data_IF_280887709104
#
_entry.id   IF_280887709104
#
_cell.length_a   1.000
_cell.length_b   1.000
_cell.length_c   1.000
_cell.angle_alpha   90.00
_cell.angle_beta   90.00
_cell.angle_gamma   90.00
#
_symmetry.space_group_name_H-M   'P 1'
#
loop_
_entity.id
_entity.type
_entity.pdbx_description
1 polymer ?
#
# COMPACT_ATOMS: atom_id res chain seq x y z
N UNK A 1 10.97 16.76 0.57
CA UNK A 1 11.08 15.11 0.63
C UNK A 1 12.03 14.13 0.60
N UNK A 2 12.86 14.73 1.44
CA UNK A 2 13.83 14.23 1.63
C UNK A 2 15.12 13.32 2.33
N UNK A 3 13.86 12.27 2.78
CA UNK A 3 14.02 10.64 3.10
C UNK A 3 13.51 10.08 2.26
N UNK A 4 13.17 10.15 1.53
CA UNK A 4 11.75 8.92 0.83
C UNK A 4 10.66 7.83 1.70
N UNK A 5 10.86 8.00 2.69
CA UNK A 5 10.13 7.28 3.38
C UNK A 5 8.47 7.53 3.67
N UNK A 6 8.07 6.64 3.67
CA UNK A 6 6.32 6.53 3.44
C UNK A 6 5.92 5.03 4.24
N UNK A 7 4.72 5.93 4.82
CA UNK A 7 4.00 4.50 6.36
C UNK A 7 2.75 4.13 4.41
N UNK A 8 3.74 3.13 3.91
CA UNK A 8 2.44 2.29 3.12
C UNK A 8 2.86 1.34 2.99
N UNK A 9 1.82 -0.32 2.78
CA UNK A 9 2.08 -1.20 2.16
C UNK A 9 1.47 -1.81 1.13
N UNK A 10 1.42 -2.56 0.45
CA UNK A 10 0.72 -3.02 -0.78
C UNK A 10 0.68 -4.78 -0.72
N UNK A 11 0.51 -5.58 -1.47
CA UNK A 11 0.12 -6.82 -1.52
C UNK A 11 0.71 -7.17 -2.80
N UNK A 12 1.47 -7.81 -3.41
CA UNK A 12 1.85 -8.39 -4.81
C UNK A 12 1.64 -9.85 -4.64
N UNK A 13 1.23 -10.10 -5.92
CA UNK A 13 1.28 -11.81 -5.87
C UNK A 13 2.21 -12.64 -5.80
N UNK A 14 2.56 -13.25 -5.46
CA UNK A 14 3.63 -14.54 -5.07
C UNK A 14 3.47 -15.91 -5.55
N UNK A 15 4.08 -16.29 -6.21
CA UNK A 15 3.71 -17.87 -6.53
C UNK A 15 4.24 -18.65 -5.87
N UNK A 16 5.29 -18.45 -5.06
CA UNK A 16 6.34 -19.52 -4.53
C UNK A 16 5.99 -19.23 -3.17
N UNK A 17 4.78 -18.82 -2.59
CA UNK A 17 4.80 -18.77 -0.96
C UNK A 17 2.95 -18.72 -1.23
N UNK A 18 2.91 -18.18 1.05
CA UNK A 18 2.14 -17.60 1.27
C UNK A 18 2.22 -16.38 2.46
N UNK A 19 1.51 -15.66 2.73
CA UNK A 19 1.79 -14.45 3.50
C UNK A 19 0.61 -14.86 4.66
N UNK A 20 1.03 -14.67 6.06
CA UNK A 20 0.71 -14.59 7.12
C UNK A 20 -0.87 -13.23 7.13
N UNK A 21 -1.97 -13.55 7.23
CA UNK A 21 -3.08 -12.16 7.45
C UNK A 21 -3.85 -12.45 8.34
N UNK A 22 -4.33 -11.40 9.01
CA UNK A 22 -5.71 -11.48 10.07
C UNK A 22 -6.66 -11.01 8.98
N UNK A 23 -8.24 -11.92 9.38
CA UNK A 23 -9.12 -11.23 8.81
C UNK A 23 -10.23 -10.15 9.66
N UNK A 24 -10.52 -9.27 9.28
CA UNK A 24 -11.88 -8.35 9.85
C UNK A 24 -12.65 -8.44 9.03
N UNK A 25 -13.95 -8.46 9.93
CA UNK A 25 -15.49 -8.22 9.16
C UNK A 25 -15.89 -6.50 8.95
N UNK A 26 -16.51 -6.00 8.47
CA UNK A 26 -16.71 -4.66 8.66
C UNK A 26 -18.30 -5.05 8.01
N UNK A 27 -19.59 -4.30 8.23
CA UNK A 27 -20.88 -3.79 8.11
C UNK A 27 -20.62 -3.51 6.59
N UNK A 28 -21.41 -4.26 5.88
CA UNK A 28 -21.28 -3.74 4.40
C UNK A 28 -21.78 -2.24 3.87
N UNK A 29 -22.16 -1.54 5.27
CA UNK A 29 -22.36 -0.29 4.89
C UNK A 29 -21.38 0.79 5.17
N UNK A 30 -20.30 -0.12 5.69
CA UNK A 30 -19.05 0.66 6.02
C UNK A 30 -17.64 0.65 4.71
N UNK A 31 -17.93 -0.36 3.68
CA UNK A 31 -17.63 -0.96 2.56
C UNK A 31 -16.97 0.80 2.03
N UNK A 32 -18.04 1.39 1.72
CA UNK A 32 -17.47 2.47 0.71
C UNK A 32 -16.56 3.50 1.51
N UNK A 33 -16.97 3.25 2.26
CA UNK A 33 -15.51 4.43 3.30
C UNK A 33 -14.42 3.70 3.00
N UNK A 34 -14.19 2.43 3.53
CA UNK A 34 -13.23 1.73 3.57
C UNK A 34 -12.60 1.96 1.87
N UNK A 35 -13.15 1.77 0.68
CA UNK A 35 -12.92 1.75 -0.69
C UNK A 35 -12.46 3.13 -0.24
N UNK A 36 -12.78 4.18 0.11
CA UNK A 36 -12.44 5.87 -0.27
C UNK A 36 -11.17 5.69 0.47
N UNK A 37 -10.69 5.39 1.19
CA UNK A 37 -9.94 5.13 2.14
C UNK A 37 -8.59 5.00 1.31
N UNK A 38 -9.02 3.82 1.00
CA UNK A 38 -8.15 2.70 0.37
C UNK A 38 -7.68 3.00 -0.94
N UNK A 39 -8.55 4.14 -1.71
CA UNK A 39 -8.70 4.00 -3.12
C UNK A 39 -7.02 4.40 -3.77
N UNK A 40 -5.76 4.33 -3.23
CA UNK A 40 -4.68 4.57 -3.72
C UNK A 40 -4.38 3.11 -4.34
N UNK A 41 -5.16 1.98 -3.00
CA UNK A 41 -4.75 0.23 -3.43
C UNK A 41 -5.49 -0.14 -4.83
N UNK A 42 -4.95 -1.36 -5.39
CA UNK A 42 -6.46 -1.86 -5.74
C UNK A 42 -6.64 -2.84 -5.14
N UNK A 43 -7.82 -3.08 -5.05
CA UNK A 43 -9.09 -3.67 -4.13
C UNK A 43 -9.38 -5.11 -4.51
N UNK A 44 -8.83 -6.09 -4.30
CA UNK A 44 -8.73 -7.50 -5.45
C UNK A 44 -9.62 -8.64 -3.89
N UNK A 45 -10.40 -9.28 -4.96
CA UNK A 45 -10.65 -10.36 -4.28
C UNK A 45 -9.97 -11.80 -3.99
N UNK A 46 -10.00 -11.78 -2.61
CA UNK A 46 -8.71 -13.55 -2.16
C UNK A 46 -9.50 -14.33 -1.61
N UNK A 47 -9.16 -15.44 -1.56
CA UNK A 47 -9.25 -16.43 -0.86
C UNK A 47 -8.83 -17.35 0.21
N UNK A 48 -8.78 -16.72 1.30
CA UNK A 48 -7.91 -17.00 2.08
C UNK A 48 -8.31 -18.75 2.77
N UNK A 49 -6.99 -19.09 3.21
CA UNK A 49 -6.98 -20.54 4.54
C UNK A 49 -6.59 -20.19 5.83
N UNK A 50 -7.36 -20.89 6.54
CA UNK A 50 -6.44 -20.59 8.10
C UNK A 50 -5.51 -21.39 7.98
N UNK A 51 -5.00 -21.03 9.58
CA UNK A 51 -3.41 -21.90 9.48
C UNK A 51 -3.29 -23.23 9.42
N UNK A 52 -4.25 -23.80 9.72
CA UNK A 52 -4.70 -25.96 9.56
C UNK A 52 -5.08 -26.03 7.94
N UNK A 53 -4.92 -25.29 7.03
CA UNK A 53 -5.25 -25.06 5.55
C UNK A 53 -6.20 -25.39 5.22
N UNK A 54 -7.60 -24.76 6.10
CA UNK A 54 -9.24 -25.01 6.03
C UNK A 54 -9.41 -23.36 5.58
N UNK A 55 -9.72 -23.88 3.96
CA UNK A 55 -10.82 -22.46 3.30
C UNK A 55 -12.05 -22.11 4.01
N UNK A 56 -11.80 -20.06 4.18
CA UNK A 56 -12.79 -19.58 4.44
C UNK A 56 -14.32 -19.62 3.77
N UNK A 57 -14.10 -20.21 2.72
CA UNK A 57 -15.31 -20.22 1.64
C UNK A 57 -15.95 -19.17 1.15
N UNK A 58 -15.87 -17.39 1.81
CA UNK A 58 -15.99 -16.70 1.52
C UNK A 58 -14.81 -15.83 0.93
N UNK A 59 -14.75 -15.19 -0.11
CA UNK A 59 -13.70 -14.18 -0.44
C UNK A 59 -13.39 -12.77 0.45
N UNK A 60 -12.51 -12.39 0.70
CA UNK A 60 -11.66 -11.36 1.46
C UNK A 60 -11.51 -10.35 0.33
N UNK A 61 -11.32 -8.89 1.22
CA UNK A 61 -10.75 -7.95 0.12
C UNK A 61 -9.35 -7.63 0.16
N UNK A 62 -8.55 -7.28 -0.35
CA UNK A 62 -6.89 -7.49 0.02
C UNK A 62 -6.19 -6.41 -0.72
N UNK A 63 -5.58 -5.08 -0.33
CA UNK A 63 -5.29 -4.05 -0.69
C UNK A 63 -3.87 -4.51 -1.68
N UNK A 64 -3.78 -4.50 -3.03
CA UNK A 64 -3.01 -5.10 -3.76
C UNK A 64 -2.24 -3.73 -4.51
N UNK A 65 -1.47 -3.80 -4.90
CA UNK A 65 -0.05 -2.61 -5.83
C UNK A 65 -1.33 -2.42 -6.70
N UNK A 66 -1.59 -0.93 -7.44
CA UNK A 66 -2.05 -0.87 -7.62
C UNK A 66 -1.49 -0.25 -9.39
N UNK A 67 -1.67 -0.38 -10.34
CA UNK A 67 -0.83 0.23 -11.45
C UNK A 67 -0.88 1.81 -11.64
N UNK A 68 0.10 2.65 -11.87
CA UNK A 68 -0.13 4.57 -12.22
C UNK A 68 -1.04 4.83 -13.40
N UNK A 69 -1.31 3.59 -14.41
CA UNK A 69 -2.65 3.61 -15.56
C UNK A 69 -3.65 3.53 -14.74
N UNK A 70 -3.50 2.21 -14.34
CA UNK A 70 -4.76 1.71 -13.42
C UNK A 70 -5.68 2.95 -12.29
N UNK A 71 -4.51 3.65 -11.65
CA UNK A 71 -5.04 4.32 -10.66
C UNK A 71 -5.76 5.52 -11.24
N UNK A 72 -4.98 6.08 -12.70
CA UNK A 72 -5.64 7.28 -13.52
C UNK A 72 -6.88 6.96 -13.98
N UNK A 73 -7.07 5.39 -14.47
CA UNK A 73 -8.20 5.31 -15.34
C UNK A 73 -9.13 5.55 -14.72
N UNK A 74 -9.07 5.07 -12.98
CA UNK A 74 -9.89 4.72 -12.16
C UNK A 74 -10.74 6.21 -11.27
N UNK A 75 -9.59 7.38 -11.11
CA UNK A 75 -9.62 8.28 -10.04
C UNK A 75 -9.03 9.46 -10.80
N UNK A 76 -8.34 9.41 -11.73
CA UNK A 76 -8.13 10.60 -12.42
C UNK A 76 -8.86 11.73 -13.47
N UNK A 77 -9.62 12.57 -13.11
CA UNK A 77 -10.55 13.20 -14.02
C UNK A 77 -9.91 13.79 -15.33
N UNK A 78 -8.63 13.99 -15.19
CA UNK A 78 -7.74 14.55 -16.36
C UNK A 78 -7.48 13.76 -17.80
N UNK A 79 -7.53 12.19 -16.75
CA UNK A 79 -7.24 11.27 -17.77
C UNK A 79 -8.67 10.77 -18.28
N UNK A 80 -9.64 10.48 -17.45
CA UNK A 80 -10.68 10.07 -18.16
C UNK A 80 -11.45 10.89 -19.12
N UNK A 81 -11.45 12.26 -18.51
CA UNK A 81 -12.51 13.14 -19.89
C UNK A 81 -11.11 13.11 -21.28
N UNK A 82 -9.86 13.17 -21.41
CA UNK A 82 -8.74 13.09 -22.05
C UNK A 82 -9.22 11.66 -23.24
N UNK A 83 -9.55 10.98 -22.61
CA UNK A 83 -9.62 9.64 -23.28
C UNK A 83 -11.16 9.45 -23.79
N UNK A 84 -12.20 9.96 -23.08
CA UNK A 84 -13.17 10.32 -24.17
C UNK A 84 -13.14 11.27 -24.97
N UNK A 85 -12.58 12.54 -24.89
CA UNK A 85 -12.46 13.38 -25.65
C UNK A 85 -11.37 13.03 -27.33
N UNK A 86 -10.58 11.78 -26.64
CA UNK A 86 -9.61 10.96 -27.98
C UNK A 86 -10.39 10.01 -28.95
N UNK A 87 -11.71 9.62 -27.99
CA UNK A 87 -12.87 8.35 -28.70
C UNK A 87 -13.79 9.21 -29.95
N UNK A 88 -13.66 11.20 -29.54
CA UNK A 88 -15.29 11.25 -30.05
C UNK A 88 -14.86 12.27 -31.35
N UNK A 89 -13.90 12.95 -31.53
CA UNK A 89 -14.05 13.60 -32.18
C UNK A 89 -12.19 14.16 -32.86
N UNK A 90 -11.82 14.24 -33.81
CA UNK A 90 -10.35 14.64 -34.73
C UNK A 90 -10.09 15.85 -34.43
N UNK A 91 -10.46 16.79 -33.38
CA UNK A 91 -9.68 17.83 -33.02
C UNK A 91 -9.52 18.20 -31.69
N UNK A 92 -8.14 18.85 -31.80
CA UNK A 92 -7.26 18.79 -31.14
C UNK A 92 -7.34 20.66 -30.31
N UNK A 93 -8.19 20.60 -29.00
CA UNK A 93 -8.20 21.07 -28.32
C UNK A 93 -6.94 20.53 -26.73
N UNK A 94 -6.20 21.16 -26.68
CA UNK A 94 -5.59 21.18 -25.14
C UNK A 94 -6.70 21.15 -24.15
N UNK A 95 -6.69 19.90 -23.35
CA UNK A 95 -7.70 19.98 -22.51
C UNK A 95 -7.57 20.46 -21.30
N UNK A 96 -8.27 21.50 -21.39
CA UNK A 96 -7.77 22.51 -19.47
C UNK A 96 -7.87 21.30 -18.27
N UNK A 97 -6.40 21.30 -17.87
CA UNK A 97 -6.22 20.21 -16.50
C UNK A 97 -7.13 21.56 -15.45
N UNK A 98 -8.49 19.97 -14.86
CA UNK A 98 -8.98 20.69 -14.18
C UNK A 98 -8.07 19.73 -12.61
N UNK A 99 -8.62 20.80 -11.77
CA UNK A 99 -8.29 20.72 -10.16
C UNK A 99 -9.07 19.07 -9.59
N UNK A 100 -8.53 18.11 -10.23
CA UNK A 100 -9.76 16.63 -9.80
C UNK A 100 -8.92 16.32 -8.21
N UNK A 101 -8.11 16.75 -7.02
CA UNK A 101 -7.91 16.56 -6.07
C UNK A 101 -7.46 15.11 -5.91
N UNK A 102 -7.02 14.44 -7.07
CA UNK A 102 -6.29 13.08 -7.17
C UNK A 102 -5.02 13.19 -6.47
N UNK A 103 -4.92 11.48 -6.33
CA UNK A 103 -3.20 11.66 -5.52
C UNK A 103 -2.21 11.63 -6.71
N UNK A 104 -2.75 10.96 -8.09
CA UNK A 104 -1.79 11.76 -9.11
C UNK A 104 -1.27 13.47 -8.93
N UNK A 105 -2.60 13.84 -9.34
CA UNK A 105 -1.87 15.36 -9.56
C UNK A 105 -1.38 16.04 -8.53
N UNK A 106 -1.72 15.76 -7.36
CA UNK A 106 -1.09 16.07 -6.09
C UNK A 106 0.33 15.65 -5.81
N UNK A 107 0.73 13.91 -6.11
CA UNK A 107 2.29 14.29 -6.54
C UNK A 107 2.93 14.91 -7.25
N UNK A 108 2.16 15.26 -8.80
CA UNK A 108 2.56 16.63 -9.55
C UNK A 108 3.55 17.34 -9.74
N UNK A 109 2.82 18.21 -8.24
CA UNK A 109 2.98 19.52 -7.77
C UNK A 109 4.24 19.38 -7.06
N UNK A 110 4.72 18.33 -6.53
CA UNK A 110 5.80 18.06 -6.10
C UNK A 110 6.81 17.59 -7.00
N UNK A 111 6.94 17.68 -8.37
CA UNK A 111 7.73 17.00 -9.03
C UNK A 111 7.52 15.69 -9.36
N UNK A 112 6.64 14.97 -8.56
CA UNK A 112 6.44 13.29 -8.63
C UNK A 112 5.43 12.66 -9.73
N UNK A 113 6.16 11.76 -10.86
CA UNK A 113 5.56 11.46 -11.63
C UNK A 113 4.73 10.08 -11.66
N UNK A 114 5.25 9.33 -10.59
CA UNK A 114 4.16 7.88 -10.36
C UNK A 114 4.24 8.01 -8.91
N UNK A 115 3.02 7.41 -8.62
CA UNK A 115 2.36 7.00 -6.97
C UNK A 115 3.76 5.63 -6.75
N UNK A 116 3.69 4.34 -7.55
CA UNK A 116 3.97 3.18 -7.33
C UNK A 116 5.38 3.30 -7.83
N UNK A 117 6.37 3.82 -6.85
CA UNK A 117 7.78 3.55 -7.15
C UNK A 117 8.98 2.43 -6.27
N UNK A 118 9.84 2.81 -6.95
CA UNK A 118 10.66 1.29 -6.53
C UNK A 118 12.28 2.08 -5.59
N UNK A 119 11.81 3.16 -5.42
CA UNK A 119 13.11 4.04 -4.71
C UNK A 119 12.59 4.54 -3.27
N UNK A 120 11.33 4.07 -2.43
CA UNK A 120 10.76 4.37 -1.81
C UNK A 120 11.57 3.32 0.10
N UNK A 121 11.20 3.86 0.61
CA UNK A 121 12.08 3.30 1.97
C UNK A 121 10.68 3.05 2.86
N UNK A 122 10.54 2.67 3.75
CA UNK A 122 9.92 1.84 4.91
C UNK A 122 9.88 3.10 5.72
N UNK A 123 9.06 4.22 6.70
CA UNK A 123 9.03 5.01 7.37
C UNK A 123 9.88 4.31 8.66
N UNK A 124 11.13 4.38 9.44
CA UNK A 124 11.22 4.16 10.29
C UNK A 124 10.82 3.71 11.11
N UNK A 125 9.75 5.13 11.95
CA UNK A 125 8.88 4.84 12.63
C UNK A 125 8.15 3.56 12.88
N UNK A 126 7.49 3.63 11.82
CA UNK A 126 6.40 3.00 11.69
C UNK A 126 6.76 1.82 11.16
N UNK A 127 7.78 1.64 10.77
CA UNK A 127 8.61 -0.14 10.25
C UNK A 127 8.72 -0.85 11.92
N UNK A 128 9.68 -0.22 12.91
CA UNK A 128 9.47 -0.84 14.04
C UNK A 128 8.31 -1.02 14.43
N UNK A 129 7.47 -0.04 14.80
CA UNK A 129 6.14 -0.49 14.90
C UNK A 129 5.33 -1.74 14.90
N UNK A 130 5.39 -2.04 13.52
CA UNK A 130 4.90 -3.35 12.68
C UNK A 130 5.80 -4.25 12.98
N UNK A 131 7.03 -4.30 13.33
CA UNK A 131 7.89 -5.43 13.55
C UNK A 131 7.47 -6.08 14.50
N UNK A 132 7.57 -4.76 15.69
CA UNK A 132 6.60 -5.29 17.45
C UNK A 132 5.49 -5.54 17.48
N UNK A 133 4.76 -4.77 16.79
CA UNK A 133 3.21 -6.12 16.56
C UNK A 133 3.57 -7.33 16.21
N UNK A 134 4.49 -7.32 15.35
CA UNK A 134 4.36 -8.85 14.63
C UNK A 134 5.06 -9.77 15.44
N UNK A 135 5.99 -9.33 16.05
CA UNK A 135 7.18 -9.86 17.53
C UNK A 135 5.52 -10.35 18.44
N UNK A 136 4.64 -9.44 19.10
CA UNK A 136 4.08 -9.35 20.05
C UNK A 136 2.48 -10.48 19.53
N UNK A 137 2.86 -11.08 18.48
CA UNK A 137 1.57 -11.99 17.64
C UNK A 137 2.41 -13.19 17.99
N UNK A 138 3.54 -13.37 18.09
CA UNK A 138 4.93 -14.99 18.36
C UNK A 138 5.30 -14.99 16.76
N UNK A 139 6.53 -16.19 17.17
CA UNK A 139 7.37 -16.29 16.57
C UNK A 139 7.11 -16.44 14.99
N UNK A 140 6.10 -17.17 14.48
CA UNK A 140 5.39 -17.60 13.25
C UNK A 140 5.55 -16.35 12.90
N UNK A 141 4.72 -15.39 13.22
CA UNK A 141 3.93 -14.16 12.40
C UNK A 141 5.21 -13.18 12.19
N UNK A 142 5.78 -13.33 13.66
CA UNK A 142 7.25 -12.66 13.44
C UNK A 142 8.61 -12.79 12.17
N UNK A 143 8.83 -14.03 12.23
CA UNK A 143 9.83 -14.53 11.24
C UNK A 143 8.65 -14.02 9.63
N UNK A 144 7.46 -14.65 9.53
CA UNK A 144 6.44 -14.34 8.25
C UNK A 144 6.73 -12.60 7.85
N UNK A 145 6.33 -11.91 8.92
CA UNK A 145 6.32 -10.63 7.83
C UNK A 145 7.93 -10.16 8.06
N UNK A 146 9.11 -10.71 9.00
CA UNK A 146 10.32 -10.08 8.34
C UNK A 146 10.83 -10.82 7.01
N UNK A 147 9.85 -12.41 6.56
CA UNK A 147 11.03 -13.07 5.39
C UNK A 147 9.78 -12.90 4.01
N UNK A 148 8.68 -12.34 4.25
CA UNK A 148 7.96 -12.11 3.30
C UNK A 148 7.75 -10.69 3.01
N UNK A 149 7.89 -10.24 3.60
CA UNK A 149 7.81 -8.35 3.64
C UNK A 149 8.83 -8.34 2.71
N UNK A 150 9.00 -6.79 1.50
CA UNK A 150 9.72 -6.61 1.08
C UNK A 150 9.92 -5.04 0.81
N UNK A 151 11.00 -4.26 0.74
CA UNK A 151 11.04 -2.73 0.07
C UNK A 151 10.43 -2.66 -1.20
N UNK A 152 10.67 -1.64 -1.52
CA UNK A 152 9.84 -1.00 -2.72
C UNK A 152 10.65 -1.82 -3.98
N UNK A 153 12.03 -2.14 -3.84
CA UNK A 153 12.56 -2.86 -5.18
C UNK A 153 12.50 -3.74 -5.12
N UNK A 154 11.42 -4.75 -4.30
CA UNK A 154 10.58 -6.27 -4.20
C UNK A 154 11.67 -7.07 -4.35
N UNK A 155 12.87 -6.77 -3.80
CA UNK A 155 13.96 -7.96 -3.67
C UNK A 155 14.37 -7.98 -2.38
N UNK A 156 14.48 -6.85 -1.30
CA UNK A 156 14.98 -6.82 -0.10
C UNK A 156 14.35 -7.00 0.62
N UNK A 157 14.39 -8.29 1.87
CA UNK A 157 13.42 -8.10 2.75
C UNK A 157 13.68 -7.11 4.15
N UNK A 158 12.56 -7.38 4.87
CA UNK A 158 13.11 -6.46 6.25
C UNK A 158 13.58 -6.86 6.93
N UNK A 159 13.95 -8.43 6.69
CA UNK A 159 15.30 -9.25 7.52
C UNK A 159 16.02 -8.58 7.25
N UNK A 160 16.79 -8.54 6.18
CA UNK A 160 17.86 -7.52 5.24
C UNK A 160 18.35 -6.64 5.89
N UNK A 161 17.04 -5.64 5.55
CA UNK A 161 17.00 -3.92 5.98
C UNK A 161 17.00 -4.09 7.17
N UNK A 162 16.30 -4.94 8.08
CA UNK A 162 16.84 -4.18 9.55
C UNK A 162 18.37 -4.86 9.89
N UNK A 163 18.94 -5.88 9.17
CA UNK A 163 20.34 -6.50 9.84
C UNK A 163 21.32 -5.08 9.21
N UNK A 164 20.82 -4.95 7.90
CA UNK A 164 22.07 -3.26 7.66
C UNK A 164 21.46 -2.35 8.07
N UNK A 165 20.41 -2.27 9.28
CA UNK A 165 19.81 -0.46 9.24
C UNK A 165 19.60 -0.99 11.36
N UNK A 166 20.14 -1.85 11.90
CA UNK A 166 19.79 -2.06 13.33
C UNK A 166 19.08 -0.96 14.03
N UNK A 167 19.58 0.48 13.90
CA UNK A 167 19.28 1.86 14.57
C UNK A 167 17.77 1.94 14.28
N UNK A 168 16.74 1.28 13.38
CA UNK A 168 15.54 1.44 12.76
C UNK A 168 14.36 0.84 14.11
N UNK A 169 15.29 -0.11 14.68
CA UNK A 169 14.49 -0.72 16.04
C UNK A 169 14.92 -0.01 17.48
N UNK A 170 15.38 1.16 17.75
CA UNK A 170 16.07 2.53 18.42
C UNK A 170 15.14 3.69 18.00
N UNK A 171 14.44 3.71 16.82
CA UNK A 171 13.35 4.91 16.62
C UNK A 171 12.21 4.84 17.84
N UNK A 172 12.01 6.09 18.16
CA UNK A 172 10.81 6.77 19.05
C UNK A 172 10.03 7.36 18.48
N UNK A 173 8.02 7.40 18.24
CA UNK A 173 7.42 7.80 17.59
C UNK A 173 7.62 9.27 18.30
N UNK A 174 7.34 10.24 17.81
CA UNK A 174 7.24 11.45 18.25
C UNK A 174 6.05 11.60 19.28
N UNK A 175 5.97 12.66 20.08
CA UNK A 175 5.20 12.42 21.42
C UNK A 175 4.59 11.96 21.33
N UNK A 176 3.04 12.65 20.26
CA UNK A 176 1.78 12.91 19.69
C UNK A 176 1.13 11.63 19.52
N UNK A 177 2.38 10.83 19.09
CA UNK A 177 1.81 9.59 18.14
C UNK A 177 2.57 8.15 18.94
N UNK A 178 2.78 8.40 19.89
CA UNK A 178 3.50 7.38 21.43
C UNK A 178 2.35 6.37 22.00
N UNK A 179 1.22 6.91 21.90
CA UNK A 179 0.28 5.91 22.07
C UNK A 179 -0.23 4.64 20.56
N UNK A 180 0.03 5.39 19.60
CA UNK A 180 -0.50 4.69 18.07
C UNK A 180 0.56 3.60 17.91
N UNK A 181 2.02 4.43 18.36
CA UNK A 181 3.06 3.54 17.51
C UNK A 181 4.04 2.98 18.75
N UNK A 182 3.27 2.36 20.08
CA UNK A 182 4.37 1.61 20.64
C UNK A 182 4.84 0.23 20.80
N UNK A 183 4.30 -0.40 19.36
CA UNK A 183 4.42 -2.00 19.46
C UNK A 183 3.08 -2.42 20.04
#
# INVERSE_FOLDING_TARGET
MDTKEISSLSMEPWDEGTVLATLFEIPIEEYPDFEYREAEFNLEPVYPETLDGKKIGTAAILCTRFSDQGYEQKYCRNFVDLSEQAAGTGAQAKPRKVDCGCVKCRLETFGIDRIWRDDILPCRTYLRHCVLSAQGLGDHAYNDFLDTTYLADRTTTIRQHLSSNPDIMEELPPPALRERYCG
#
